data_IF_444015182231
#
_entry.id   IF_444015182231
#
_cell.length_a   1.000
_cell.length_b   1.000
_cell.length_c   1.000
_cell.angle_alpha   90.00
_cell.angle_beta   90.00
_cell.angle_gamma   90.00
#
_symmetry.space_group_name_H-M   'P 1'
#
loop_
_entity.id
_entity.type
_entity.pdbx_description
1 polymer ?
#
# COMPACT_ATOMS: atom_id res chain seq x y z
N UNK A 1 -18.48 -19.88 -18.87
CA UNK A 1 -18.68 -19.54 -17.53
C UNK A 1 -17.81 -18.20 -16.84
N UNK A 2 -18.20 -16.91 -16.67
CA UNK A 2 -17.00 -16.33 -16.02
C UNK A 2 -16.64 -16.35 -14.59
N UNK A 3 -15.22 -16.60 -13.92
CA UNK A 3 -15.25 -16.40 -12.68
C UNK A 3 -15.74 -15.89 -11.54
N UNK A 4 -16.32 -15.97 -11.07
CA UNK A 4 -16.73 -15.61 -9.82
C UNK A 4 -15.49 -14.56 -8.68
N UNK A 5 -15.60 -13.30 -9.30
CA UNK A 5 -15.15 -12.35 -8.28
C UNK A 5 -15.70 -11.97 -6.93
N UNK A 6 -15.33 -12.79 -5.71
CA UNK A 6 -15.13 -12.42 -4.63
C UNK A 6 -14.34 -11.59 -4.26
N UNK A 7 -15.15 -10.17 -4.13
CA UNK A 7 -14.01 -8.63 -3.64
C UNK A 7 -14.09 -8.88 -2.02
N UNK A 8 -13.18 -8.65 -1.19
CA UNK A 8 -12.83 -9.13 0.62
C UNK A 8 -12.42 -7.51 0.68
N UNK A 9 -13.48 -6.22 1.20
CA UNK A 9 -13.01 -5.25 1.11
C UNK A 9 -11.89 -5.41 2.74
N UNK A 10 -12.33 -6.17 3.74
CA UNK A 10 -11.24 -5.69 4.78
C UNK A 10 -9.98 -6.52 4.38
N UNK A 11 -9.87 -7.91 3.29
CA UNK A 11 -8.21 -8.21 2.95
C UNK A 11 -7.62 -6.85 1.82
N UNK A 12 -8.12 -6.43 1.08
CA UNK A 12 -7.87 -5.10 0.39
C UNK A 12 -7.30 -4.40 1.28
N UNK A 13 -8.24 -3.55 2.50
CA UNK A 13 -7.42 -2.66 3.30
C UNK A 13 -6.11 -3.46 3.82
N UNK A 14 -6.33 -4.41 4.53
CA UNK A 14 -5.05 -4.96 5.05
C UNK A 14 -4.06 -5.05 4.08
N UNK A 15 -4.59 -5.72 2.64
CA UNK A 15 -3.36 -5.54 1.41
C UNK A 15 -2.72 -4.10 1.53
N UNK A 16 -3.42 -3.06 1.46
CA UNK A 16 -3.34 -1.69 1.17
C UNK A 16 -2.24 -1.24 2.50
N UNK A 17 -2.60 -1.73 3.69
CA UNK A 17 -1.63 -1.29 4.92
C UNK A 17 -0.08 -2.42 4.47
N UNK A 18 -0.04 -3.00 4.41
CA UNK A 18 1.31 -4.05 4.07
C UNK A 18 1.89 -3.13 3.28
N UNK A 19 1.26 -2.59 1.52
CA UNK A 19 2.06 -1.56 0.77
C UNK A 19 2.27 -0.55 1.39
N UNK A 20 0.91 0.14 2.03
CA UNK A 20 1.92 1.48 2.71
C UNK A 20 3.11 1.28 3.71
N UNK A 21 3.56 0.36 4.45
CA UNK A 21 4.78 -0.72 5.35
C UNK A 21 5.83 -0.82 4.34
N UNK A 22 5.53 -1.46 3.34
CA UNK A 22 6.81 -1.52 2.34
C UNK A 22 7.23 -0.64 1.66
N UNK A 23 6.04 0.40 1.30
CA UNK A 23 6.95 1.86 0.81
C UNK A 23 7.67 2.54 1.52
N UNK A 24 7.22 2.88 3.26
CA UNK A 24 7.85 3.43 4.04
C UNK A 24 9.01 2.38 4.17
N UNK A 25 8.98 1.61 4.22
CA UNK A 25 10.71 0.65 4.35
C UNK A 25 11.41 0.83 3.42
N UNK A 26 10.95 1.12 2.14
CA UNK A 26 11.67 1.80 0.82
C UNK A 26 12.31 2.91 0.71
N UNK A 27 11.93 3.45 1.15
CA UNK A 27 12.05 5.32 1.63
C UNK A 27 12.82 4.99 2.49
N UNK A 28 12.74 4.59 3.72
CA UNK A 28 13.67 4.86 4.53
C UNK A 28 15.23 3.81 4.19
N UNK A 29 15.13 2.50 3.16
CA UNK A 29 16.31 1.83 2.72
C UNK A 29 17.11 3.20 1.69
N UNK A 30 16.33 3.83 0.99
CA UNK A 30 16.59 5.03 0.01
C UNK A 30 17.59 5.77 0.58
N UNK A 31 17.33 6.46 2.05
CA UNK A 31 17.36 7.70 2.53
C UNK A 31 18.81 6.85 3.39
N UNK A 32 18.88 5.52 3.76
CA UNK A 32 20.33 5.08 4.57
C UNK A 32 21.23 4.51 3.15
N UNK A 33 20.85 4.53 2.00
CA UNK A 33 21.77 4.39 0.85
C UNK A 33 22.30 5.74 0.46
N UNK A 34 21.93 7.00 0.86
CA UNK A 34 22.13 8.25 0.71
C UNK A 34 23.14 8.60 1.54
N UNK A 35 22.76 8.72 2.75
CA UNK A 35 23.68 8.61 3.81
C UNK A 35 24.98 7.81 3.62
N UNK A 36 24.65 6.70 3.21
CA UNK A 36 26.07 6.33 2.79
C UNK A 36 26.80 6.05 1.67
N UNK A 37 26.22 6.63 0.88
CA UNK A 37 26.62 7.69 -0.57
C UNK A 37 27.94 8.63 -0.15
N UNK A 38 27.11 9.27 1.01
CA UNK A 38 28.11 10.37 1.08
C UNK A 38 29.14 9.98 2.23
N UNK A 39 29.08 8.89 2.86
CA UNK A 39 29.84 7.80 3.82
C UNK A 39 31.04 7.64 3.22
N UNK A 40 31.00 6.70 2.21
CA UNK A 40 31.92 6.27 1.18
C UNK A 40 32.87 6.90 0.15
N UNK A 41 31.97 8.44 -0.23
CA UNK A 41 32.51 9.22 -1.33
C UNK A 41 33.51 10.30 -0.34
N UNK A 42 33.47 10.39 1.12
CA UNK A 42 34.34 10.38 1.81
C UNK A 42 35.65 9.91 2.18
N UNK A 43 35.51 8.61 2.64
CA UNK A 43 36.05 7.09 3.10
C UNK A 43 37.45 6.92 1.99
N UNK A 44 36.51 6.48 1.10
CA UNK A 44 37.19 6.10 -0.15
C UNK A 44 38.32 6.50 -0.95
N UNK A 45 37.90 8.04 -1.27
CA UNK A 45 38.52 9.13 -1.83
C UNK A 45 38.87 8.75 -3.10
N UNK A 46 39.44 9.79 -4.00
CA UNK A 46 39.73 9.43 -5.59
C UNK A 46 38.45 8.60 -6.25
N UNK A 47 38.66 7.73 -7.40
CA UNK A 47 37.56 6.90 -7.92
C UNK A 47 36.72 6.26 -7.45
N UNK A 48 37.45 5.55 -6.60
CA UNK A 48 36.66 4.08 -5.51
C UNK A 48 35.59 5.00 -5.36
N UNK A 49 35.69 6.44 -4.20
CA UNK A 49 34.57 7.53 -3.66
C UNK A 49 33.42 7.50 -4.65
N UNK A 50 34.18 7.77 -6.00
CA UNK A 50 32.89 8.65 -6.47
C UNK A 50 32.10 7.45 -6.97
N UNK A 51 32.71 5.84 -7.84
CA UNK A 51 32.15 5.15 -8.61
C UNK A 51 30.93 4.56 -7.03
N UNK A 52 31.59 4.44 -5.86
CA UNK A 52 30.76 3.87 -5.10
C UNK A 52 29.63 4.38 -4.42
N UNK A 53 29.59 6.07 -4.22
CA UNK A 53 28.78 7.18 -3.99
C UNK A 53 27.81 7.17 -5.22
N UNK A 54 28.36 7.33 -6.18
CA UNK A 54 27.43 7.33 -7.45
C UNK A 54 26.46 5.69 -7.58
N UNK A 55 27.05 4.77 -7.44
CA UNK A 55 25.92 3.22 -7.10
C UNK A 55 25.03 3.66 -6.20
N UNK A 56 25.48 3.89 -4.95
CA UNK A 56 24.50 3.92 -3.58
C UNK A 56 23.38 5.19 -4.04
N UNK A 57 23.80 6.35 -4.47
CA UNK A 57 22.85 7.24 -4.88
C UNK A 57 22.48 6.87 -6.07
N UNK A 58 22.76 5.94 -6.89
CA UNK A 58 21.25 5.45 -8.05
C UNK A 58 20.50 4.24 -7.17
N UNK A 59 20.94 3.32 -6.31
CA UNK A 59 19.94 2.84 -5.87
C UNK A 59 19.02 3.71 -4.57
N UNK A 60 19.70 4.72 -3.62
CA UNK A 60 18.75 5.20 -3.41
C UNK A 60 17.33 6.26 -4.41
N UNK A 61 17.80 6.32 -5.65
CA UNK A 61 16.84 6.82 -6.53
C UNK A 61 16.17 5.44 -7.16
N UNK A 62 16.60 4.54 -6.85
CA UNK A 62 15.47 3.36 -7.40
C UNK A 62 14.53 2.73 -6.18
N UNK A 63 15.08 2.80 -4.88
CA UNK A 63 14.45 2.52 -3.91
C UNK A 63 13.43 3.71 -3.68
N UNK A 64 13.37 4.96 -3.81
CA UNK A 64 12.63 6.05 -4.23
C UNK A 64 11.51 6.36 -5.00
N UNK A 65 11.87 6.04 -6.04
CA UNK A 65 11.11 5.60 -7.17
C UNK A 65 9.88 4.49 -7.03
N UNK A 66 10.49 3.19 -6.44
CA UNK A 66 9.71 1.85 -6.16
C UNK A 66 8.80 2.60 -4.60
N UNK A 67 9.08 2.80 -3.81
CA UNK A 67 8.58 3.45 -2.23
C UNK A 67 7.02 4.56 -3.22
N UNK A 68 7.36 5.10 -3.34
CA UNK A 68 6.27 6.01 -3.98
C UNK A 68 5.35 5.29 -5.01
N UNK A 69 5.65 4.79 -6.20
CA UNK A 69 5.24 3.70 -6.71
C UNK A 69 4.13 2.68 -5.97
N UNK A 70 4.67 2.17 -4.75
CA UNK A 70 4.15 0.81 -3.75
C UNK A 70 3.19 2.03 -3.18
N UNK A 71 3.54 3.47 -2.60
CA UNK A 71 2.49 3.71 -1.88
C UNK A 71 1.29 4.29 -2.77
N UNK A 72 1.74 4.76 -4.20
CA UNK A 72 0.74 4.58 -5.08
C UNK A 72 -0.98 3.65 -5.07
N UNK A 73 -0.19 2.52 -5.15
CA UNK A 73 -0.67 1.24 -5.28
C UNK A 73 -1.63 1.11 -4.09
N UNK A 74 -1.01 1.36 -3.06
CA UNK A 74 -1.69 1.33 -1.72
C UNK A 74 -3.18 2.13 -1.37
N UNK A 75 -2.75 3.19 -2.15
CA UNK A 75 -4.06 4.58 -1.70
C UNK A 75 -4.90 3.94 -2.64
N UNK A 76 -4.57 3.30 -4.27
CA UNK A 76 -5.51 2.92 -5.12
C UNK A 76 -6.45 1.86 -4.65
N UNK A 77 -5.69 0.57 -4.01
CA UNK A 77 -6.77 -0.95 -3.21
C UNK A 77 -7.04 0.00 -2.12
N UNK A 78 -6.84 0.87 -1.18
CA UNK A 78 -7.62 1.36 -0.10
C UNK A 78 -8.65 2.22 -0.50
N UNK A 79 -8.68 2.96 -1.46
CA UNK A 79 -9.52 3.56 -2.06
C UNK A 79 -11.17 2.75 -3.05
N UNK A 80 -10.21 1.51 -3.55
CA UNK A 80 -11.12 0.26 -3.80
C UNK A 80 -12.07 -0.35 -2.53
N UNK A 81 -11.26 -0.54 -1.95
CA UNK A 81 -12.24 -1.19 -0.62
C UNK A 81 -12.94 -0.42 0.53
N UNK A 82 -12.98 1.37 0.22
CA UNK A 82 -14.33 2.37 0.72
C UNK A 82 -14.87 2.15 -0.39
N UNK A 83 -14.68 1.89 -1.86
CA UNK A 83 -15.91 2.42 -2.61
C UNK A 83 -16.67 0.81 -2.86
N UNK A 84 -16.08 -0.16 -2.26
CA UNK A 84 -17.11 -1.47 -2.53
C UNK A 84 -17.72 -1.29 -1.08
N UNK A 85 -17.33 -0.82 0.30
CA UNK A 85 -17.89 -0.76 1.35
C UNK A 85 -19.64 0.03 1.29
N UNK A 86 -18.94 1.49 1.07
CA UNK A 86 -19.89 2.46 0.25
C UNK A 86 -21.10 1.83 -0.49
N UNK A 87 -20.63 1.19 -1.80
CA UNK A 87 -21.70 0.28 -2.45
C UNK A 87 -22.52 -0.68 -1.29
N UNK A 88 -22.05 -1.13 -0.80
CA UNK A 88 -22.31 -2.17 -0.22
C UNK A 88 -23.62 -1.67 0.54
N UNK A 89 -23.58 -0.64 1.54
CA UNK A 89 -23.84 -0.01 2.29
C UNK A 89 -25.33 0.81 1.66
N UNK A 90 -25.15 1.25 0.68
CA UNK A 90 -25.81 2.13 -0.48
C UNK A 90 -27.21 0.41 -0.49
N UNK A 91 -26.70 -0.20 -0.96
CA UNK A 91 -27.50 -1.61 -1.67
C UNK A 91 -28.44 -1.77 -0.39
N UNK A 92 -27.61 -2.09 0.77
CA UNK A 92 -28.68 -2.64 1.74
C UNK A 92 -29.02 -1.74 2.26
N UNK A 93 -29.00 -0.22 2.18
CA UNK A 93 -30.29 0.99 2.34
C UNK A 93 -31.48 0.59 1.63
N UNK A 94 -31.03 0.50 0.37
CA UNK A 94 -32.13 0.09 -0.72
C UNK A 94 -32.95 -1.13 -0.24
N UNK A 95 -32.46 -2.11 0.06
CA UNK A 95 -33.51 -3.46 0.80
C UNK A 95 -34.05 -3.17 1.93
N UNK A 96 -33.87 -2.34 2.72
CA UNK A 96 -34.31 -1.66 3.86
C UNK A 96 -34.09 -3.08 5.07
N UNK A 97 -34.21 -2.66 5.99
CA UNK A 97 -33.76 -3.73 7.29
C UNK A 97 -34.72 -4.78 7.21
N UNK A 98 -34.50 -6.12 7.38
CA UNK A 98 -35.21 -7.07 6.94
C UNK A 98 -36.09 -7.15 8.27
N UNK A 99 -37.61 -7.48 7.58
CA UNK A 99 -38.33 -8.07 8.38
C UNK A 99 -38.22 -9.08 8.79
N UNK A 100 -38.22 -8.99 10.14
CA UNK A 100 -37.99 -10.30 10.81
C UNK A 100 -39.24 -10.84 11.06
N UNK A 101 -40.16 -12.36 11.08
CA UNK A 101 -41.26 -12.71 10.68
C UNK A 101 -41.61 -12.80 12.05
N UNK A 102 -42.40 -11.46 12.94
CA UNK A 102 -42.87 -11.39 14.02
C UNK A 102 -43.58 -12.59 14.76
N UNK A 103 -42.70 -13.04 15.63
CA UNK A 103 -43.09 -14.05 16.52
C UNK A 103 -44.59 -13.87 16.83
N UNK A 104 -45.71 -14.68 16.30
CA UNK A 104 -47.00 -14.40 16.67
C UNK A 104 -47.10 -14.30 18.77
N UNK A 105 -47.49 -13.62 19.38
CA UNK A 105 -47.62 -13.85 20.91
C UNK A 105 -49.23 -14.76 21.48
N UNK A 106 -48.47 -15.72 21.08
CA UNK A 106 -49.82 -16.83 21.21
C UNK A 106 -49.79 -17.14 22.87
N UNK A 107 -51.30 -16.98 23.20
CA UNK A 107 -52.27 -16.80 24.47
C UNK A 107 -51.59 -17.97 25.52
#
# INVERSE_FOLDING_TARGET
MAPRITVQPDALAALADELARLASALATDGERCRSAAGVLDAALAGREGTVTGAVATAWADLAGALAEGTAAVAGTVRAAAVAYRDADEELAERFGAPVLPGGDPSC
#
